data_IF_978273584566
#
_entry.id   IF_978273584566
#
_cell.length_a   1.000
_cell.length_b   1.000
_cell.length_c   1.000
_cell.angle_alpha   90.00
_cell.angle_beta   90.00
_cell.angle_gamma   90.00
#
_symmetry.space_group_name_H-M   'P 1'
#
loop_
_entity.id
_entity.type
_entity.pdbx_description
1 polymer ?
#
# COMPACT_ATOMS: atom_id res chain seq x y z
N UNK A 1 -1.13 -22.25 -6.97
CA UNK A 1 -2.82 -22.01 -7.06
C UNK A 1 -2.86 -20.35 -8.00
N UNK A 2 -3.61 -20.17 -9.05
CA UNK A 2 -4.13 -19.00 -9.88
C UNK A 2 -4.70 -18.89 -8.91
N UNK A 3 -5.05 -17.17 -8.33
CA UNK A 3 -6.80 -17.17 -7.71
C UNK A 3 -7.07 -16.72 -8.97
N UNK A 4 -8.61 -17.03 -8.51
CA UNK A 4 -9.41 -16.45 -9.79
C UNK A 4 -10.18 -15.42 -9.37
N UNK A 5 -10.15 -14.39 -10.71
CA UNK A 5 -11.05 -13.19 -9.84
C UNK A 5 -12.42 -12.91 -9.50
N UNK A 6 -12.68 -12.33 -8.48
CA UNK A 6 -14.30 -12.29 -7.68
C UNK A 6 -14.60 -11.29 -7.49
N UNK A 7 -15.49 -10.57 -6.98
CA UNK A 7 -15.55 -9.66 -6.45
C UNK A 7 -15.54 -9.82 -5.05
N UNK A 8 -15.85 -11.10 -4.12
CA UNK A 8 -14.89 -11.13 -2.69
C UNK A 8 -13.42 -10.65 -2.98
N UNK A 9 -12.20 -11.51 -3.90
CA UNK A 9 -11.30 -11.79 -3.92
C UNK A 9 -10.35 -9.46 -4.17
N UNK A 10 -11.53 -8.83 -5.03
CA UNK A 10 -11.45 -7.22 -5.29
C UNK A 10 -12.24 -6.39 -3.79
N UNK A 11 -12.74 -7.09 -3.35
CA UNK A 11 -13.00 -6.10 -1.84
C UNK A 11 -11.85 -6.86 -0.62
N UNK A 12 -10.91 -7.53 -0.85
CA UNK A 12 -10.08 -8.07 -0.01
C UNK A 12 -8.91 -6.99 -0.27
N UNK A 13 -8.42 -7.13 -1.82
CA UNK A 13 -7.38 -6.18 -2.55
C UNK A 13 -7.72 -4.60 -2.34
N UNK A 14 -9.05 -4.27 -2.23
CA UNK A 14 -9.72 -2.72 -1.76
C UNK A 14 -9.56 -2.42 -0.18
N UNK A 15 -9.49 -3.53 0.85
CA UNK A 15 -9.51 -3.57 1.79
C UNK A 15 -8.00 -3.61 2.31
N UNK A 16 -7.04 -4.27 1.65
CA UNK A 16 -5.36 -4.43 1.60
C UNK A 16 -5.31 -2.58 1.42
N UNK A 17 -5.35 -1.86 0.30
CA UNK A 17 -5.16 -0.63 -0.04
C UNK A 17 -5.48 0.31 0.94
N UNK A 18 -7.05 0.17 1.63
CA UNK A 18 -7.25 1.11 2.19
C UNK A 18 -6.34 1.24 3.52
N UNK A 19 -6.00 -0.05 3.84
CA UNK A 19 -5.29 -0.22 4.97
C UNK A 19 -3.93 0.16 4.88
N UNK A 20 -3.20 0.04 3.92
CA UNK A 20 -2.31 0.69 3.41
C UNK A 20 -1.89 2.59 3.22
N UNK A 21 -3.25 2.57 3.19
CA UNK A 21 -3.60 4.78 3.07
C UNK A 21 -3.11 4.99 4.40
N UNK A 22 -3.93 3.96 5.03
CA UNK A 22 -4.21 4.90 6.53
C UNK A 22 -2.52 4.31 6.93
N UNK A 23 -2.11 3.56 7.34
CA UNK A 23 -0.62 3.46 7.68
C UNK A 23 0.41 4.29 6.86
N UNK A 24 0.04 4.75 5.48
CA UNK A 24 0.96 6.24 4.55
C UNK A 24 0.98 6.95 5.14
N UNK A 25 -0.61 7.67 5.28
CA UNK A 25 -0.64 8.88 6.22
C UNK A 25 -0.40 9.00 7.59
N UNK A 26 0.09 8.01 8.13
CA UNK A 26 0.44 8.27 9.63
C UNK A 26 2.38 8.76 9.64
N UNK A 27 2.77 7.55 7.93
CA UNK A 27 3.77 8.04 7.57
C UNK A 27 4.22 9.32 7.32
N UNK A 28 3.83 9.98 7.02
CA UNK A 28 3.69 11.05 6.43
C UNK A 28 3.77 12.50 7.47
N UNK A 29 2.48 12.14 8.11
CA UNK A 29 2.24 13.10 9.39
C UNK A 29 3.65 12.86 10.39
N UNK A 30 4.28 11.48 10.50
CA UNK A 30 5.64 11.79 10.98
C UNK A 30 6.77 12.50 10.42
N UNK A 31 6.69 12.16 9.41
CA UNK A 31 7.72 13.28 8.40
C UNK A 31 7.68 14.55 8.55
N UNK A 32 6.33 15.12 8.49
CA UNK A 32 5.84 16.42 8.97
C UNK A 32 6.44 16.94 10.58
N UNK A 33 6.52 16.17 11.34
CA UNK A 33 6.62 15.84 12.67
C UNK A 33 8.12 15.88 13.04
N UNK A 34 8.96 15.37 12.10
CA UNK A 34 10.64 15.73 11.82
C UNK A 34 11.38 14.32 12.27
N UNK A 35 10.85 13.41 11.76
CA UNK A 35 11.22 11.74 11.63
C UNK A 35 12.66 11.92 10.50
N UNK A 36 13.41 11.06 10.72
CA UNK A 36 14.54 10.42 10.42
C UNK A 36 14.51 10.47 8.64
N UNK A 37 13.32 10.17 7.50
CA UNK A 37 13.06 10.23 6.44
C UNK A 37 12.39 10.87 5.85
N UNK A 38 12.53 11.90 4.53
CA UNK A 38 11.74 12.43 3.75
C UNK A 38 10.81 11.87 3.32
N UNK A 39 10.33 10.96 3.29
CA UNK A 39 9.55 9.85 2.62
C UNK A 39 9.33 8.97 3.10
N UNK A 40 7.91 8.10 3.24
CA UNK A 40 8.09 6.79 3.70
C UNK A 40 6.74 6.31 3.39
N UNK A 41 7.05 5.20 2.60
CA UNK A 41 5.43 4.29 2.13
C UNK A 41 5.44 3.18 2.18
N UNK A 42 3.95 2.30 2.63
CA UNK A 42 3.86 1.02 2.16
C UNK A 42 2.86 0.81 1.01
N UNK A 43 3.53 -0.08 0.16
CA UNK A 43 2.87 -0.57 -1.24
C UNK A 43 2.00 -1.93 -1.19
N UNK A 44 1.07 -2.22 -1.50
CA UNK A 44 0.61 -3.34 -1.84
C UNK A 44 0.87 -3.76 -2.82
N UNK A 45 2.46 -4.43 -3.09
CA UNK A 45 2.51 -4.70 -4.72
C UNK A 45 2.69 -6.26 -4.82
N UNK A 46 1.69 -6.90 -5.34
CA UNK A 46 1.28 -7.93 -5.88
C UNK A 46 1.94 -8.58 -7.10
N UNK A 47 3.36 -8.36 -7.46
CA UNK A 47 4.14 -8.68 -8.52
C UNK A 47 3.92 -10.36 -9.38
N UNK A 48 2.93 -9.93 -10.70
CA UNK A 48 2.20 -10.79 -11.09
C UNK A 48 1.15 -11.94 -10.77
N UNK A 49 0.83 -11.24 -9.24
CA UNK A 49 0.00 -12.35 -8.41
C UNK A 49 0.74 -13.42 -7.81
N UNK A 50 1.66 -13.48 -7.99
CA UNK A 50 3.16 -14.66 -7.31
C UNK A 50 3.20 -14.41 -5.85
N UNK A 51 3.18 -13.08 -5.18
CA UNK A 51 3.63 -13.12 -4.03
C UNK A 51 2.73 -11.95 -3.50
N UNK A 52 2.36 -12.30 -2.17
CA UNK A 52 2.12 -10.69 -1.56
C UNK A 52 3.18 -9.93 -0.53
N UNK A 53 3.73 -8.94 -0.74
CA UNK A 53 4.91 -8.54 -0.46
C UNK A 53 4.46 -6.91 -0.07
N UNK A 54 4.16 -6.77 0.82
CA UNK A 54 4.28 -5.09 1.21
C UNK A 54 5.51 -4.64 1.52
N UNK A 55 5.68 -4.12 0.42
CA UNK A 55 7.14 -2.97 0.50
C UNK A 55 6.94 -1.43 1.37
N UNK A 56 8.05 -1.56 2.39
CA UNK A 56 8.15 -0.51 3.02
C UNK A 56 9.21 0.19 2.06
N UNK A 57 9.01 1.07 1.66
CA UNK A 57 10.28 2.42 1.24
C UNK A 57 10.50 3.65 1.73
N UNK A 58 11.62 4.14 2.20
CA UNK A 58 11.65 5.31 3.01
C UNK A 58 12.90 5.87 2.23
N UNK A 59 12.47 7.20 1.93
CA UNK A 59 13.78 8.53 1.61
C UNK A 59 14.52 8.90 2.96
N UNK A 60 15.97 8.07 3.57
CA UNK A 60 16.16 8.74 4.53
C UNK A 60 16.74 10.17 4.46
N UNK A 61 16.75 10.97 5.21
CA UNK A 61 17.58 12.63 5.33
C UNK A 61 18.73 11.69 5.55
N UNK A 62 20.18 12.64 5.05
CA UNK A 62 21.41 12.74 4.91
C UNK A 62 22.04 11.98 6.36
N UNK A 63 22.92 11.25 6.02
CA UNK A 63 23.27 10.38 7.63
C UNK A 63 22.11 9.88 8.06
N UNK A 64 20.89 10.06 8.37
CA UNK A 64 20.38 8.95 9.05
C UNK A 64 19.15 7.81 8.52
N UNK A 65 20.27 7.46 7.64
CA UNK A 65 19.54 5.69 6.75
C UNK A 65 19.02 4.93 7.64
N UNK A 66 19.99 4.62 8.91
CA UNK A 66 19.97 3.41 10.26
C UNK A 66 18.35 3.76 10.96
N UNK A 67 17.92 5.42 11.35
CA UNK A 67 17.15 6.08 11.88
C UNK A 67 15.88 5.64 11.11
N UNK A 68 16.17 5.87 9.17
CA UNK A 68 15.42 5.66 8.68
C UNK A 68 14.60 4.28 8.17
N UNK A 69 15.54 3.49 8.46
CA UNK A 69 14.76 2.01 8.56
C UNK A 69 13.67 1.82 9.63
N UNK A 70 14.25 2.17 10.85
CA UNK A 70 13.77 2.22 12.27
C UNK A 70 12.25 2.69 12.75
N UNK A 71 12.43 3.93 12.18
CA UNK A 71 11.12 4.85 12.05
C UNK A 71 10.12 4.45 11.23
N UNK A 72 9.78 3.42 10.23
CA UNK A 72 9.12 3.19 9.42
C UNK A 72 8.20 1.78 10.64
N UNK A 73 9.96 0.99 10.72
CA UNK A 73 9.17 -0.31 11.76
C UNK A 73 8.50 0.17 12.65
N UNK A 74 8.64 1.14 13.67
CA UNK A 74 8.18 1.49 14.70
C UNK A 74 6.89 1.93 14.14
N UNK A 75 6.72 2.90 13.22
CA UNK A 75 5.29 3.42 12.50
C UNK A 75 4.17 1.91 12.13
N UNK A 76 4.92 0.87 11.81
CA UNK A 76 3.79 -0.31 11.55
C UNK A 76 3.58 -1.38 12.78
N UNK A 77 4.54 -1.12 13.55
CA UNK A 77 4.49 -2.26 14.91
C UNK A 77 3.44 -1.10 15.68
N UNK A 78 3.28 0.27 15.50
CA UNK A 78 1.90 0.90 16.07
C UNK A 78 0.49 0.35 15.59
N UNK A 79 1.02 0.30 14.02
CA UNK A 79 -0.32 0.21 13.29
C UNK A 79 -0.74 -1.23 13.26
N UNK A 80 -0.04 -2.21 13.47
CA UNK A 80 -0.31 -3.78 13.64
C UNK A 80 -0.37 -4.43 15.26
N UNK A 81 -0.63 -3.06 15.91
CA UNK A 81 -0.87 -3.45 17.74
C UNK A 81 -2.05 -2.63 18.16
N UNK A 82 -2.41 -1.14 17.18
CA UNK A 82 -3.59 -0.41 17.48
C UNK A 82 -4.38 -0.36 16.23
N UNK A 83 -5.78 -0.57 16.52
CA UNK A 83 -6.69 -0.28 15.60
C UNK A 83 -6.85 1.39 15.17
N UNK A 84 -6.91 1.46 13.67
CA UNK A 84 -7.72 2.72 13.09
C UNK A 84 -8.45 3.41 13.60
N UNK A 85 -8.75 4.56 13.93
CA UNK A 85 -9.87 5.23 14.05
C UNK A 85 -11.01 5.40 13.04
N UNK A 86 -12.39 5.56 13.58
CA UNK A 86 -13.64 5.61 12.28
C UNK A 86 -12.87 6.85 11.59
N UNK A 87 -12.00 7.90 12.02
CA UNK A 87 -12.03 9.22 11.56
C UNK A 87 -10.56 8.92 10.48
N UNK A 88 -10.03 7.95 10.89
CA UNK A 88 -8.73 7.97 9.95
C UNK A 88 -9.91 6.81 8.58
N UNK A 89 -10.29 5.48 8.72
CA UNK A 89 -10.46 4.73 7.82
C UNK A 89 -11.74 6.03 6.54
N UNK A 90 -12.70 6.76 7.74
CA UNK A 90 -13.39 7.24 6.67
C UNK A 90 -13.35 8.57 5.81
N UNK A 91 -11.65 8.96 6.38
CA UNK A 91 -10.84 9.77 5.71
C UNK A 91 -10.63 9.24 4.26
N UNK A 92 -9.31 8.17 4.35
CA UNK A 92 -8.90 7.88 3.25
C UNK A 92 -10.22 7.04 2.75
N UNK A 93 -11.26 6.54 3.06
CA UNK A 93 -12.43 5.96 2.32
C UNK A 93 -13.14 6.87 1.51
N UNK A 94 -12.92 8.26 1.76
CA UNK A 94 -13.56 9.24 1.07
C UNK A 94 -13.12 9.84 0.26
N UNK A 95 -11.31 9.94 0.08
CA UNK A 95 -10.42 10.13 -0.64
C UNK A 95 -10.54 9.33 -1.94
N UNK A 96 -10.25 7.92 -1.26
CA UNK A 96 -10.78 6.42 -2.69
C UNK A 96 -11.90 7.48 -3.64
N UNK A 97 -12.75 7.38 -3.07
CA UNK A 97 -14.20 6.93 -3.43
C UNK A 97 -14.72 8.10 -4.23
N UNK A 98 -13.72 9.82 -4.09
CA UNK A 98 -13.59 10.75 -4.68
C UNK A 98 -13.28 10.65 -6.17
N UNK A 99 -11.64 9.51 -6.41
CA UNK A 99 -11.07 9.26 -6.84
C UNK A 99 -11.48 8.36 -8.08
N UNK A 100 -12.11 7.77 -7.64
CA UNK A 100 -12.72 6.18 -8.35
C UNK A 100 -14.52 7.33 -9.12
N UNK A 101 -14.93 8.32 -8.76
CA UNK A 101 -16.14 9.14 -9.18
C UNK A 101 -15.87 10.02 -10.25
N UNK A 102 -14.27 10.95 -9.82
CA UNK A 102 -13.65 11.06 -10.91
C UNK A 102 -13.06 10.22 -12.40
N UNK A 103 -12.89 9.26 -11.81
CA UNK A 103 -12.49 8.11 -13.15
C UNK A 103 -13.54 7.87 -13.80
N UNK A 104 -14.31 7.53 -13.25
CA UNK A 104 -16.06 6.68 -13.70
C UNK A 104 -16.50 8.43 -14.63
N UNK A 105 -16.49 9.84 -14.06
CA UNK A 105 -16.70 10.73 -14.80
C UNK A 105 -15.78 11.36 -16.22
N UNK A 106 -14.95 11.22 -16.23
CA UNK A 106 -13.48 11.23 -17.47
C UNK A 106 -14.02 9.74 -17.79
N UNK A 107 -14.43 9.18 -17.98
CA UNK A 107 -14.03 7.59 -18.30
C UNK A 107 -14.01 7.61 -20.06
N UNK A 108 -15.42 8.76 -20.67
CA UNK A 108 -15.47 8.61 -22.10
C UNK A 108 -14.28 9.14 -22.66
N UNK A 109 -13.55 9.68 -21.82
CA UNK A 109 -12.26 10.92 -22.66
C UNK A 109 -11.04 10.20 -22.25
N UNK A 110 -11.13 9.19 -22.05
CA UNK A 110 -9.83 8.39 -21.52
C UNK A 110 -8.91 8.04 -22.89
N UNK A 111 -7.90 8.00 -23.11
CA UNK A 111 -7.09 7.68 -24.50
C UNK A 111 -6.89 6.38 -24.76
N UNK A 112 -7.42 5.92 -25.95
CA UNK A 112 -7.35 4.51 -26.34
C UNK A 112 -6.03 3.86 -25.91
N UNK A 113 -4.77 4.90 -25.98
CA UNK A 113 -3.48 4.41 -26.11
C UNK A 113 -3.49 3.30 -24.89
N UNK A 114 -3.78 4.41 -23.34
CA UNK A 114 -3.77 3.76 -21.91
C UNK A 114 -5.04 2.70 -21.85
N UNK A 115 -6.03 2.88 -22.60
CA UNK A 115 -6.80 1.44 -22.48
C UNK A 115 -6.26 0.42 -23.31
N UNK A 116 -5.77 0.38 -24.23
CA UNK A 116 -4.65 -0.25 -24.98
C UNK A 116 -3.73 -1.30 -23.99
N UNK A 117 -3.24 -0.34 -23.29
CA UNK A 117 -2.03 -0.46 -22.31
C UNK A 117 -2.35 -1.60 -20.64
N UNK A 118 -3.60 -0.77 -20.59
CA UNK A 118 -4.48 -1.49 -19.29
C UNK A 118 -5.09 -2.63 -19.80
N UNK A 119 -5.51 -2.90 -20.87
CA UNK A 119 -5.68 -4.40 -21.63
C UNK A 119 -4.61 -4.98 -21.35
N UNK A 120 -3.61 -4.89 -21.78
CA UNK A 120 -2.47 -5.60 -22.50
C UNK A 120 -1.71 -6.05 -20.54
N UNK A 121 -1.38 -5.39 -20.03
CA UNK A 121 -1.20 -5.57 -18.36
C UNK A 121 -2.00 -6.45 -17.64
N UNK A 122 -3.28 -6.15 -17.65
CA UNK A 122 -4.25 -7.22 -17.47
C UNK A 122 -4.09 -8.36 -17.66
N UNK A 123 -3.79 -8.61 -19.01
CA UNK A 123 -3.94 -10.05 -20.02
C UNK A 123 -2.85 -10.84 -19.77
N UNK A 124 -1.51 -10.10 -19.59
CA UNK A 124 -0.20 -10.45 -18.92
C UNK A 124 -0.37 -10.99 -17.72
N UNK A 125 -0.96 -10.63 -16.64
CA UNK A 125 -1.04 -10.89 -14.88
C UNK A 125 -2.49 -11.65 -15.06
N UNK A 126 -3.15 -12.17 -16.12
CA UNK A 126 -4.40 -12.39 -16.02
C UNK A 126 -5.14 -12.05 -15.04
N UNK A 127 -5.53 -10.51 -14.91
CA UNK A 127 -6.88 -9.98 -14.51
C UNK A 127 -7.46 -9.59 -14.93
N UNK A 128 -8.87 -9.53 -14.49
CA UNK A 128 -10.40 -8.90 -15.35
C UNK A 128 -10.30 -7.54 -15.30
N UNK A 129 -10.41 -7.14 -16.39
CA UNK A 129 -10.29 -5.81 -16.15
C UNK A 129 -11.90 -5.20 -15.97
N UNK A 130 -12.02 -4.11 -15.24
CA UNK A 130 -13.07 -4.10 -14.21
C UNK A 130 -13.13 -2.61 -15.05
N UNK A 131 -14.70 -2.30 -15.00
CA UNK A 131 -14.79 -1.12 -15.89
C UNK A 131 -15.20 0.08 -14.25
N UNK A 132 -14.95 1.26 -15.02
CA UNK A 132 -14.70 2.39 -13.42
C UNK A 132 -16.20 2.38 -12.66
N UNK A 133 -16.92 2.10 -13.15
CA UNK A 133 -18.50 2.28 -12.45
C UNK A 133 -18.54 0.75 -11.51
N UNK A 134 -17.93 -0.20 -12.31
CA UNK A 134 -17.87 -1.34 -11.35
C UNK A 134 -17.03 -1.34 -10.30
N UNK A 135 -16.03 -1.02 -11.00
CA UNK A 135 -14.56 -0.25 -9.51
C UNK A 135 -15.53 0.39 -8.34
N UNK A 136 -16.00 1.07 -8.55
CA UNK A 136 -16.30 2.38 -8.02
C UNK A 136 -17.96 1.62 -6.77
N UNK A 137 -18.43 0.39 -7.59
CA UNK A 137 -19.70 0.25 -6.82
C UNK A 137 -19.09 -1.23 -6.04
N UNK A 138 -18.02 -1.72 -6.65
CA UNK A 138 -17.05 -2.89 -5.56
C UNK A 138 -16.38 -1.52 -4.12
N UNK A 139 -15.63 -0.61 -4.33
CA UNK A 139 -15.23 0.11 -3.50
C UNK A 139 -16.42 0.53 -2.24
N UNK A 140 -17.43 1.06 -3.30
CA UNK A 140 -18.98 1.08 -2.34
C UNK A 140 -19.31 -0.22 -0.79
N UNK A 141 -19.13 -1.30 -1.51
CA UNK A 141 -19.71 -1.96 -0.74
C UNK A 141 -18.58 -2.86 0.52
N UNK A 142 -17.42 -2.36 -0.06
CA UNK A 142 -16.40 -2.41 1.20
C UNK A 142 -16.71 -1.76 2.61
N UNK A 143 -17.22 -0.79 2.44
CA UNK A 143 -17.83 0.51 3.66
C UNK A 143 -18.01 -0.34 5.27
N UNK A 144 -19.08 -1.37 5.24
CA UNK A 144 -19.87 -1.51 6.11
C UNK A 144 -18.40 -2.77 6.60
N UNK A 145 -17.55 -3.43 5.74
CA UNK A 145 -16.59 -4.74 6.31
C UNK A 145 -15.11 -3.28 6.59
N UNK A 146 -15.09 -2.25 6.55
CA UNK A 146 -13.97 -1.18 6.78
C UNK A 146 -14.07 -0.91 8.35
N UNK A 147 -14.21 -1.77 9.10
CA UNK A 147 -13.88 -1.62 11.09
C UNK A 147 -12.96 -1.32 11.31
N UNK A 148 -12.36 -0.60 12.44
CA UNK A 148 -11.65 -0.29 13.14
C UNK A 148 -10.68 -1.41 13.40
N UNK A 149 -11.54 -2.93 13.98
CA UNK A 149 -11.09 -4.20 14.43
C UNK A 149 -10.76 -5.21 12.75
N UNK A 150 -11.33 -4.94 11.62
CA UNK A 150 -11.21 -5.75 10.55
C UNK A 150 -10.25 -4.96 10.53
N UNK A 151 -9.92 -3.57 9.65
CA UNK A 151 -8.69 -3.07 9.53
C UNK A 151 -7.47 -3.11 10.07
N UNK A 152 -7.45 -3.69 11.85
CA UNK A 152 -6.48 -4.00 12.51
C UNK A 152 -5.94 -5.29 11.89
N UNK A 153 -7.13 -5.93 11.81
CA UNK A 153 -6.38 -7.66 11.14
C UNK A 153 -6.00 -7.98 9.95
N UNK A 154 -6.95 -7.42 9.06
CA UNK A 154 -6.23 -7.03 7.50
C UNK A 154 -4.35 -6.22 7.63
N UNK A 155 -4.05 -5.46 8.17
CA UNK A 155 -2.98 -4.88 9.05
C UNK A 155 -2.25 -5.47 9.31
N UNK A 156 -2.48 -6.34 10.28
CA UNK A 156 -1.51 -7.41 10.52
C UNK A 156 -0.76 -8.37 10.20
N UNK A 157 -2.12 -9.26 8.65
CA UNK A 157 -2.49 -10.10 8.15
C UNK A 157 -1.23 -9.41 7.26
N UNK A 158 -0.97 -8.28 6.34
CA UNK A 158 0.19 -7.55 5.84
C UNK A 158 1.72 -8.02 5.88
N UNK A 159 1.70 -7.65 7.38
CA UNK A 159 3.18 -7.60 7.97
C UNK A 159 3.69 -8.86 8.42
N UNK A 160 2.77 -10.02 8.42
CA UNK A 160 2.67 -11.39 9.13
C UNK A 160 3.49 -12.49 7.79
N UNK A 161 4.54 -11.92 7.75
CA UNK A 161 5.11 -13.16 6.84
C UNK A 161 6.54 -13.90 7.40
N UNK A 162 6.88 -14.67 6.68
CA UNK A 162 8.24 -15.92 7.45
C UNK A 162 9.60 -15.35 7.10
N UNK A 163 9.62 -13.96 6.32
CA UNK A 163 10.52 -14.02 5.62
C UNK A 163 11.08 -12.20 5.34
N UNK A 164 12.10 -11.54 5.52
CA UNK A 164 11.98 -10.16 5.60
C UNK A 164 13.24 -10.09 4.98
N UNK A 165 13.21 -9.30 3.92
CA UNK A 165 14.63 -8.35 2.91
C UNK A 165 14.39 -7.46 3.28
N UNK A 166 15.84 -6.67 3.26
CA UNK A 166 15.70 -5.55 2.88
C UNK A 166 16.74 -4.89 1.82
N UNK A 167 16.71 -3.74 1.17
CA UNK A 167 17.37 -3.60 0.06
C UNK A 167 17.33 -1.69 0.31
N UNK A 168 18.61 -1.14 0.22
CA UNK A 168 19.36 0.21 0.62
C UNK A 168 19.93 0.53 -1.34
N UNK A 169 19.83 1.50 -1.76
CA UNK A 169 20.18 2.04 -2.59
C UNK A 169 20.94 3.39 -2.19
N UNK A 170 22.50 3.44 -2.32
CA UNK A 170 22.98 5.12 -2.00
C UNK A 170 23.44 5.67 -2.67
N UNK A 171 24.08 6.66 -3.25
CA UNK A 171 24.78 7.51 -4.33
C UNK A 171 25.92 7.90 -3.54
N UNK A 172 26.32 7.22 -2.22
CA UNK A 172 27.84 6.92 -1.78
C UNK A 172 27.78 5.49 -1.03
N UNK A 173 29.64 5.11 -1.28
CA UNK A 173 29.01 3.98 0.10
C UNK A 173 28.95 4.03 1.32
N UNK A 174 28.58 3.42 2.04
CA UNK A 174 27.92 3.12 3.11
C UNK A 174 29.12 2.53 3.95
N UNK A 175 29.46 3.13 5.33
CA UNK A 175 30.29 2.15 6.54
C UNK A 175 29.65 0.80 6.43
N UNK A 176 30.24 -0.43 6.73
CA UNK A 176 29.79 -1.52 6.91
C UNK A 176 28.74 -2.36 5.89
N UNK A 177 28.35 -1.30 4.87
CA UNK A 177 27.70 -1.97 3.22
C UNK A 177 26.84 -2.57 3.72
N UNK A 178 26.56 -4.15 3.14
CA UNK A 178 25.35 -5.29 3.61
C UNK A 178 25.52 -5.52 4.32
N UNK A 179 26.55 -5.80 5.44
CA UNK A 179 26.69 -6.44 6.77
C UNK A 179 25.75 -5.55 7.66
N UNK A 180 26.02 -4.06 7.93
CA UNK A 180 25.49 -3.22 8.60
C UNK A 180 23.99 -2.86 8.39
N UNK A 181 23.17 -3.34 7.11
CA UNK A 181 22.41 -2.94 6.63
C UNK A 181 21.74 -4.29 7.17
N UNK A 182 22.21 -5.73 6.79
CA UNK A 182 21.79 -7.34 7.21
C UNK A 182 21.65 -6.99 8.98
N UNK A 183 22.64 -5.85 9.90
CA UNK A 183 22.24 -6.36 11.15
C UNK A 183 20.89 -5.24 11.92
N UNK A 184 20.10 -4.40 10.70
CA UNK A 184 18.92 -3.99 11.06
C UNK A 184 18.15 -4.87 11.11
N UNK A 185 18.05 -6.03 10.34
CA UNK A 185 16.86 -6.90 10.16
C UNK A 185 16.95 -8.04 11.11
#
# INVERSE_FOLDING_TARGET
HRVTDSVAYTQGLMLDTLASLIINRRLEERARAGASYLAAQVSTDKPSRSADMPPVSAIPIEGQWQQADNDPRVAIAVATSTAPTEADIQREYADVETFLQRELANAQNEPGTKQADDLLNAVDIGETVTSPDHALAIWQSIRPLATPQHMLAITRAMFEGPVQRAQMISPSPIEGGGAALAALI
#
